data_IF_806265924525
#
_entry.id   IF_806265924525
#
_cell.length_a   1.000
_cell.length_b   1.000
_cell.length_c   1.000
_cell.angle_alpha   90.00
_cell.angle_beta   90.00
_cell.angle_gamma   90.00
#
_symmetry.space_group_name_H-M   'P 1'
#
loop_
_entity.id
_entity.type
_entity.pdbx_description
1 polymer ?
#
# COMPACT_ATOMS: atom_id res chain seq x y z
N UNK A 1 11.17 1.47 -4.52
CA UNK A 1 11.50 2.31 -5.44
C UNK A 1 10.36 3.41 -4.84
N UNK A 2 9.51 3.61 -5.44
CA UNK A 2 8.21 4.52 -5.50
C UNK A 2 7.92 5.05 -3.84
N UNK A 3 7.99 4.19 -3.20
CA UNK A 3 7.76 4.99 -1.55
C UNK A 3 8.95 6.10 -1.65
N UNK A 4 10.27 5.55 -1.55
CA UNK A 4 11.27 6.70 -1.54
C UNK A 4 11.13 7.63 -2.52
N UNK A 5 10.73 7.44 -3.79
CA UNK A 5 10.20 9.11 -4.78
C UNK A 5 9.57 9.65 -3.96
N UNK A 6 8.36 9.24 -3.31
CA UNK A 6 6.89 9.95 -3.03
C UNK A 6 7.40 10.94 -1.43
N UNK A 7 8.14 10.30 -1.18
CA UNK A 7 9.20 11.19 0.17
C UNK A 7 8.70 10.13 1.35
N UNK A 8 8.17 8.73 1.49
CA UNK A 8 7.44 8.36 2.15
C UNK A 8 8.59 7.58 2.99
N UNK A 9 9.89 6.68 2.25
CA UNK A 9 10.62 6.29 2.73
C UNK A 9 11.95 7.01 2.29
N UNK A 10 13.04 6.84 2.99
CA UNK A 10 14.39 7.64 3.21
C UNK A 10 14.74 7.84 1.24
N UNK A 11 14.56 9.07 0.68
CA UNK A 11 15.20 9.23 -0.70
C UNK A 11 16.55 8.62 -1.28
N UNK A 12 17.54 8.32 -0.70
CA UNK A 12 18.56 7.30 -1.25
C UNK A 12 18.10 5.52 -1.44
N UNK A 13 16.80 5.13 -1.43
CA UNK A 13 16.43 4.08 -1.63
C UNK A 13 16.10 4.34 -3.12
N UNK A 14 15.40 5.56 -3.52
CA UNK A 14 14.60 5.88 -4.80
C UNK A 14 15.94 6.37 -5.69
N UNK A 15 17.30 6.09 -5.20
CA UNK A 15 18.27 6.43 -6.49
C UNK A 15 18.34 5.28 -7.51
N UNK A 16 18.35 5.74 -8.57
CA UNK A 16 18.54 5.00 -9.95
C UNK A 16 20.23 4.97 -10.45
N UNK A 17 20.29 3.66 -11.30
CA UNK A 17 21.51 3.95 -11.91
C UNK A 17 21.90 3.99 -12.99
N UNK A 18 22.99 4.00 -13.63
CA UNK A 18 23.09 4.89 -14.87
C UNK A 18 22.11 3.73 -16.09
N UNK A 19 21.50 2.63 -15.79
CA UNK A 19 20.52 1.97 -16.50
C UNK A 19 19.02 2.06 -16.28
N UNK A 20 18.73 3.43 -15.00
CA UNK A 20 17.59 3.65 -14.50
C UNK A 20 16.90 2.34 -13.88
N UNK A 21 17.59 1.43 -13.25
CA UNK A 21 17.52 0.62 -12.39
C UNK A 21 17.64 1.41 -11.05
N UNK A 22 16.85 0.79 -10.22
CA UNK A 22 16.91 0.96 -8.36
C UNK A 22 17.75 0.08 -7.66
N UNK A 23 18.94 -0.40 -8.28
CA UNK A 23 19.41 -1.24 -7.39
C UNK A 23 20.06 -1.31 -6.18
N UNK A 24 19.89 0.17 -5.62
CA UNK A 24 20.04 -0.40 -4.36
C UNK A 24 18.60 -1.02 -3.67
N UNK A 25 17.37 0.04 -3.64
CA UNK A 25 16.48 -0.91 -3.23
C UNK A 25 15.92 -2.45 -3.69
N UNK A 26 16.50 -3.36 -4.94
CA UNK A 26 16.44 -4.23 -5.39
C UNK A 26 17.90 -5.26 -4.22
N UNK A 27 18.69 -4.82 -3.99
CA UNK A 27 19.52 -5.22 -3.04
C UNK A 27 19.23 -5.72 -2.24
N UNK A 28 18.62 -4.67 -0.83
CA UNK A 28 17.74 -4.41 0.09
C UNK A 28 16.96 -5.68 0.31
N UNK A 29 15.91 -5.34 -0.77
CA UNK A 29 14.94 -6.51 -0.33
C UNK A 29 15.21 -7.72 -0.96
N UNK A 30 16.09 -7.70 -1.65
CA UNK A 30 16.93 -9.74 -2.17
C UNK A 30 17.22 -9.36 -0.66
N UNK A 31 17.99 -9.19 0.36
CA UNK A 31 18.90 -9.73 1.46
C UNK A 31 17.33 -9.86 2.30
N UNK A 32 16.86 -9.14 2.42
CA UNK A 32 15.93 -8.94 3.59
C UNK A 32 15.09 -10.20 3.20
N UNK A 33 14.46 -10.60 1.98
CA UNK A 33 13.88 -11.83 1.17
C UNK A 33 14.32 -12.99 1.29
N UNK A 34 15.68 -13.09 1.11
CA UNK A 34 16.16 -14.33 1.35
C UNK A 34 16.33 -14.75 2.98
N UNK A 35 16.57 -13.51 3.72
CA UNK A 35 17.06 -13.75 5.13
C UNK A 35 15.49 -14.25 6.01
N UNK A 36 13.84 -13.55 5.12
CA UNK A 36 12.58 -14.27 5.72
C UNK A 36 12.33 -15.61 4.92
N UNK A 37 13.22 -15.32 3.66
CA UNK A 37 12.46 -16.64 2.94
C UNK A 37 12.83 -18.07 3.80
N UNK A 38 14.79 -17.76 4.27
CA UNK A 38 15.38 -18.90 4.94
C UNK A 38 14.85 -18.93 6.51
N UNK A 39 14.20 -18.29 7.04
CA UNK A 39 14.05 -18.21 8.91
C UNK A 39 12.11 -18.76 8.80
N UNK A 40 11.17 -18.99 7.70
CA UNK A 40 9.53 -19.45 7.87
C UNK A 40 9.36 -20.19 6.97
N UNK A 41 8.30 -21.17 6.66
CA UNK A 41 7.79 -21.71 6.15
C UNK A 41 7.22 -21.32 4.84
N UNK A 42 7.27 -21.57 3.72
CA UNK A 42 6.38 -20.71 2.72
C UNK A 42 4.74 -21.22 3.07
N UNK A 43 4.23 -21.63 3.55
CA UNK A 43 2.87 -21.46 4.19
C UNK A 43 2.51 -20.65 5.16
N UNK A 44 3.12 -20.10 5.82
CA UNK A 44 3.10 -19.07 6.36
C UNK A 44 3.32 -17.69 5.87
N UNK A 45 4.63 -17.61 5.40
CA UNK A 45 4.36 -16.52 4.73
C UNK A 45 4.08 -16.36 3.12
N UNK A 46 3.12 -17.50 2.63
CA UNK A 46 2.06 -17.05 1.52
C UNK A 46 0.95 -16.71 2.39
N UNK A 47 0.44 -16.99 3.86
CA UNK A 47 -0.92 -16.61 4.65
C UNK A 47 -0.13 -15.01 5.25
N UNK A 48 1.11 -14.90 5.21
CA UNK A 48 1.35 -13.05 5.15
C UNK A 48 0.71 -12.29 4.44
N UNK A 49 1.59 -12.89 2.90
CA UNK A 49 1.24 -12.40 1.72
C UNK A 49 -0.36 -11.96 1.36
N UNK A 50 -0.89 -13.41 2.13
CA UNK A 50 -2.41 -13.43 1.76
C UNK A 50 -2.87 -11.93 2.50
N UNK A 51 -2.46 -12.02 3.72
CA UNK A 51 -3.31 -11.38 5.15
C UNK A 51 -3.10 -9.53 4.61
N UNK A 52 -1.36 -9.35 3.63
CA UNK A 52 -1.30 -7.66 3.65
C UNK A 52 -2.45 -7.20 2.40
N UNK A 53 -2.39 -8.44 1.36
CA UNK A 53 -3.50 -7.97 0.29
C UNK A 53 -4.83 -7.87 0.39
N UNK A 54 -4.90 -8.77 1.53
CA UNK A 54 -6.49 -8.53 1.94
C UNK A 54 -6.37 -7.11 2.48
N UNK A 55 -5.48 -6.59 3.85
CA UNK A 55 -6.10 -5.52 4.02
C UNK A 55 -6.00 -4.38 3.04
N UNK A 56 -5.02 -4.29 2.30
CA UNK A 56 -4.92 -3.53 1.24
C UNK A 56 -6.44 -3.25 0.64
N UNK A 57 -7.09 -4.32 0.00
CA UNK A 57 -8.87 -4.29 -0.73
C UNK A 57 -9.38 -3.73 0.29
N UNK A 58 -9.47 -3.80 1.71
CA UNK A 58 -10.14 -3.33 2.55
C UNK A 58 -10.29 -2.17 2.61
N UNK A 59 -8.89 -1.32 2.51
CA UNK A 59 -8.88 0.03 2.75
C UNK A 59 -9.21 0.68 1.04
N UNK A 60 -8.78 -0.31 -0.10
CA UNK A 60 -9.50 0.46 -1.83
C UNK A 60 -10.99 0.33 -1.41
N UNK A 61 -11.42 -0.41 -0.68
CA UNK A 61 -13.31 -0.55 -0.18
C UNK A 61 -14.01 0.30 0.11
N UNK A 62 -12.77 1.03 1.37
CA UNK A 62 -13.29 2.38 2.21
C UNK A 62 -13.03 3.54 1.65
N UNK A 63 -11.27 3.55 0.68
CA UNK A 63 -11.39 4.90 0.45
C UNK A 63 -12.57 5.02 -1.17
N UNK A 64 -12.83 4.01 -1.96
CA UNK A 64 -13.46 4.12 -2.88
C UNK A 64 -14.84 5.37 -2.29
N UNK A 65 -15.33 4.93 -1.03
CA UNK A 65 -16.45 6.13 -0.43
C UNK A 65 -16.04 7.50 -0.77
N UNK A 66 -14.99 7.46 -0.29
CA UNK A 66 -14.09 9.21 0.02
C UNK A 66 -13.91 9.73 -1.39
N UNK A 67 -13.38 8.81 -2.15
CA UNK A 67 -13.13 8.79 -3.52
C UNK A 67 -14.40 9.72 -4.38
N UNK A 68 -15.62 8.63 -4.13
CA UNK A 68 -16.61 9.31 -4.40
C UNK A 68 -17.68 10.55 -4.40
N UNK A 69 -17.34 10.67 -3.17
CA UNK A 69 -17.67 12.13 -2.14
C UNK A 69 -16.79 13.73 -2.98
N UNK A 70 -15.93 13.29 -3.34
CA UNK A 70 -15.08 14.49 -4.29
C UNK A 70 -15.05 14.24 -5.62
N UNK A 71 -16.19 12.91 -6.33
CA UNK A 71 -16.28 13.06 -7.41
C UNK A 71 -16.95 14.31 -8.13
N UNK A 72 -16.75 15.33 -9.16
CA UNK A 72 -17.15 16.74 -9.58
C UNK A 72 -16.90 18.14 -8.64
N UNK A 73 -16.20 17.70 -7.64
CA UNK A 73 -15.69 19.11 -6.41
C UNK A 73 -14.37 19.05 -6.96
N UNK A 74 -13.28 18.25 -6.29
CA UNK A 74 -11.83 18.60 -6.74
C UNK A 74 -10.98 17.48 -7.43
N UNK A 75 -11.74 16.03 -7.66
CA UNK A 75 -11.71 15.34 -9.01
C UNK A 75 -12.02 15.19 -10.11
N UNK A 76 -11.30 15.26 -11.22
CA UNK A 76 -12.49 14.66 -12.49
C UNK A 76 -13.43 13.34 -12.11
N UNK A 77 -14.55 13.93 -13.35
CA UNK A 77 -15.41 12.55 -13.09
C UNK A 77 -14.91 11.27 -14.29
N UNK A 78 -14.75 10.04 -13.12
CA UNK A 78 -14.02 8.68 -14.14
C UNK A 78 -14.79 8.33 -15.50
N UNK A 79 -14.07 8.24 -16.20
CA UNK A 79 -15.38 7.28 -17.47
C UNK A 79 -15.21 5.91 -16.90
N UNK A 80 -15.00 5.43 -15.94
CA UNK A 80 -15.76 4.49 -15.65
C UNK A 80 -16.58 4.66 -14.23
N UNK A 81 -17.63 4.24 -13.90
CA UNK A 81 -18.73 4.27 -12.76
C UNK A 81 -18.90 2.75 -11.95
N UNK A 82 -18.10 2.02 -11.07
CA UNK A 82 -18.43 0.95 -10.41
C UNK A 82 -20.27 0.89 -10.37
N UNK A 83 -21.00 -0.37 -10.61
CA UNK A 83 -22.18 -0.34 -10.80
C UNK A 83 -22.52 -0.18 -9.41
N UNK A 84 -23.78 -0.45 -9.04
CA UNK A 84 -24.16 -0.66 -7.78
C UNK A 84 -23.23 -0.15 -6.58
N UNK A 85 -22.99 1.02 -6.47
CA UNK A 85 -22.97 1.93 -6.01
C UNK A 85 -23.83 1.96 -4.75
N UNK A 86 -24.32 2.06 -3.90
CA UNK A 86 -22.67 1.96 -2.68
C UNK A 86 -23.03 0.41 -2.30
N UNK A 87 -22.97 -0.37 -2.63
CA UNK A 87 -23.64 -1.27 -2.50
C UNK A 87 -22.13 -2.63 -2.38
N UNK A 88 -21.64 -2.85 -3.66
CA UNK A 88 -20.56 -3.37 -3.88
C UNK A 88 -19.30 -3.42 -3.02
N UNK A 89 -19.07 -2.63 -3.10
CA UNK A 89 -17.69 -1.72 -1.88
C UNK A 89 -17.89 -2.47 -0.01
N UNK A 90 -19.20 -2.44 0.11
CA UNK A 90 -19.59 -2.98 1.19
C UNK A 90 -19.39 -4.28 1.37
N UNK A 91 -20.03 -5.24 0.22
CA UNK A 91 -20.04 -6.60 0.12
C UNK A 91 -18.56 -6.56 0.14
N UNK A 92 -17.85 -6.41 -1.21
CA UNK A 92 -16.45 -6.74 -1.18
C UNK A 92 -15.79 -6.73 0.37
N UNK A 93 -15.51 -5.29 1.10
CA UNK A 93 -15.36 -5.31 2.33
C UNK A 93 -15.81 -6.42 3.22
N UNK A 94 -16.63 -6.91 3.39
CA UNK A 94 -17.65 -7.45 4.23
C UNK A 94 -16.44 -9.51 3.96
N UNK A 95 -16.95 -9.39 2.67
CA UNK A 95 -16.50 -10.65 1.81
C UNK A 95 -14.75 -10.99 1.91
N UNK A 96 -13.65 -9.95 1.99
CA UNK A 96 -12.40 -9.39 2.64
C UNK A 96 -12.17 -9.90 3.84
N UNK A 97 -13.11 -9.25 4.65
CA UNK A 97 -12.85 -9.51 6.29
C UNK A 97 -13.48 -10.98 6.54
N UNK A 98 -14.54 -11.74 5.25
CA UNK A 98 -14.31 -13.28 6.56
C UNK A 98 -13.16 -13.99 5.59
N UNK A 99 -13.00 -13.90 4.25
CA UNK A 99 -11.53 -14.63 4.52
C UNK A 99 -10.24 -14.36 5.47
N UNK A 100 -9.99 -13.11 5.96
CA UNK A 100 -9.27 -12.47 6.56
C UNK A 100 -9.32 -13.35 7.91
N UNK A 101 -10.93 -13.58 8.07
CA UNK A 101 -10.63 -13.85 9.74
C UNK A 101 -10.30 -15.27 10.00
N UNK A 102 -10.43 -16.34 7.90
CA UNK A 102 -10.15 -17.44 7.94
C UNK A 102 -8.56 -17.61 8.14
N UNK A 103 -7.50 -16.65 8.08
CA UNK A 103 -6.34 -17.03 8.47
C UNK A 103 -5.68 -17.11 9.57
N UNK A 104 -4.61 -18.42 9.77
CA UNK A 104 -4.04 -18.32 11.03
C UNK A 104 -4.13 -17.02 11.79
N UNK A 105 -4.07 -17.55 12.87
CA UNK A 105 -3.98 -16.19 13.77
C UNK A 105 -2.59 -15.82 14.32
N UNK A 106 -1.72 -16.60 13.75
CA UNK A 106 -0.20 -15.93 13.97
C UNK A 106 -0.02 -14.83 12.63
N UNK A 107 -1.05 -15.27 11.81
CA UNK A 107 -0.62 -14.77 10.54
C UNK A 107 -0.89 -13.49 10.40
N UNK A 108 -2.30 -13.30 11.43
CA UNK A 108 -3.04 -12.08 11.68
C UNK A 108 -2.11 -11.21 12.60
N UNK A 109 -1.44 -12.30 13.26
CA UNK A 109 -0.82 -11.21 14.74
C UNK A 109 -0.17 -10.42 14.04
N UNK A 110 1.39 -11.44 13.11
CA UNK A 110 2.44 -10.84 12.25
C UNK A 110 1.95 -9.71 11.70
N UNK A 111 0.75 -9.79 11.36
CA UNK A 111 0.57 -8.56 10.03
C UNK A 111 0.23 -7.56 10.70
N UNK A 112 -0.91 -7.69 12.13
CA UNK A 112 -0.39 -6.08 12.55
C UNK A 112 0.25 -5.97 13.69
N UNK A 113 1.41 -6.39 13.51
CA UNK A 113 2.62 -5.68 14.46
C UNK A 113 3.31 -5.04 12.99
N UNK A 114 3.32 -6.02 11.91
CA UNK A 114 4.14 -5.09 10.61
C UNK A 114 3.22 -4.21 10.58
N UNK A 115 1.74 -4.00 10.24
CA UNK A 115 0.70 -2.82 10.21
C UNK A 115 1.13 -1.67 11.22
N UNK A 116 1.26 -2.08 12.30
CA UNK A 116 1.48 -0.86 13.58
C UNK A 116 3.31 0.09 13.01
N UNK A 117 3.90 -1.00 12.61
CA UNK A 117 5.55 -0.41 12.54
C UNK A 117 5.52 0.32 11.09
N UNK A 118 4.42 0.07 10.14
CA UNK A 118 4.09 0.59 8.83
C UNK A 118 3.38 2.01 9.81
N UNK A 119 2.97 2.67 10.49
CA UNK A 119 1.86 3.49 11.10
C UNK A 119 3.19 4.90 11.94
N UNK A 120 3.73 3.87 12.48
CA UNK A 120 5.10 3.99 12.72
C UNK A 120 6.05 5.34 12.05
N UNK A 121 6.62 4.09 11.51
CA UNK A 121 7.26 4.78 10.26
C UNK A 121 6.64 6.15 9.51
N UNK A 122 5.41 6.00 8.96
CA UNK A 122 4.57 6.95 8.66
C UNK A 122 4.55 8.41 9.07
N UNK A 123 4.03 7.96 10.63
CA UNK A 123 4.07 9.21 11.35
C UNK A 123 5.09 10.21 12.10
N UNK A 124 6.04 9.20 11.77
CA UNK A 124 7.69 9.90 12.10
C UNK A 124 8.24 10.43 11.26
N UNK A 125 8.55 9.62 9.93
CA UNK A 125 8.79 10.38 8.66
C UNK A 125 8.00 10.74 7.81
N UNK A 126 6.89 9.86 6.90
CA UNK A 126 5.70 10.14 5.75
C UNK A 126 5.48 11.26 6.30
N UNK A 127 4.72 11.65 7.47
CA UNK A 127 3.75 13.10 7.54
C UNK A 127 4.95 14.02 6.97
N UNK A 128 6.15 13.73 7.89
CA UNK A 128 7.14 15.07 7.43
C UNK A 128 7.74 15.06 5.98
N UNK A 129 7.68 14.00 5.19
CA UNK A 129 8.60 14.24 3.73
C UNK A 129 7.67 13.97 2.88
N UNK A 130 6.66 13.75 2.70
CA UNK A 130 5.44 13.45 1.99
C UNK A 130 5.51 14.55 0.73
N UNK A 131 5.81 14.68 -0.39
CA UNK A 131 6.43 15.49 -1.49
C UNK A 131 4.66 15.69 -2.30
N UNK A 132 3.37 14.92 -1.31
CA UNK A 132 1.73 15.00 -1.61
C UNK A 132 1.54 16.18 -0.50
N UNK A 133 2.45 16.90 0.36
CA UNK A 133 1.78 17.71 1.22
C UNK A 133 1.75 19.07 0.77
N UNK A 134 3.20 19.54 -0.21
CA UNK A 134 3.58 20.61 -1.17
C UNK A 134 2.11 20.53 -2.45
N UNK A 135 1.14 20.83 -2.08
CA UNK A 135 -0.07 21.14 -2.79
C UNK A 135 1.15 21.77 -4.41
N UNK A 136 1.76 22.50 -4.39
CA UNK A 136 2.45 23.62 -5.06
C UNK A 136 3.01 23.01 -6.52
N UNK A 137 3.74 21.36 -6.25
CA UNK A 137 4.69 21.03 -7.10
C UNK A 137 3.44 19.45 -8.11
N UNK A 138 2.80 19.91 -7.56
CA UNK A 138 1.75 18.73 -8.58
C UNK A 138 1.52 19.74 -9.85
N UNK A 139 2.40 19.63 -10.87
CA UNK A 139 1.97 19.96 -12.12
C UNK A 139 1.53 18.70 -12.86
N UNK A 140 -0.03 18.67 -13.05
CA UNK A 140 -0.43 17.43 -14.09
C UNK A 140 0.57 17.83 -15.45
N UNK A 141 0.99 16.50 -15.73
CA UNK A 141 1.46 16.78 -17.10
C UNK A 141 0.13 17.00 -18.17
N UNK A 142 0.27 18.04 -19.16
CA UNK A 142 -0.64 18.86 -19.89
C UNK A 142 -0.56 17.87 -21.00
N UNK A 143 -1.08 16.72 -21.22
CA UNK A 143 -0.90 15.74 -22.93
C UNK A 143 -1.13 17.05 -23.95
#
# INVERSE_FOLDING_TARGET
YSFGRDGLLPSWLAKLNDKHLPNRALVILTIIGVLIGSMFPFAFLAQLISAGTLIAFMFVSIAMYSLRKREGKDLPVPAFKVPFFPVLPVITFLLVLLVFWGLSFEAKLYTLIWFLVGIVIYVFYGIKHSKKNDEDDYVVPKD
#
